data_IF_392196329058
#
_entry.id   IF_392196329058
#
_cell.length_a   1.000
_cell.length_b   1.000
_cell.length_c   1.000
_cell.angle_alpha   90.00
_cell.angle_beta   90.00
_cell.angle_gamma   90.00
#
_symmetry.space_group_name_H-M   'P 1'
#
loop_
_entity.id
_entity.type
_entity.pdbx_description
1 polymer ?
#
# COMPACT_ATOMS: atom_id res chain seq x y z
N UNK A 1 -0.54 -6.82 -29.52
CA UNK A 1 0.53 -6.05 -29.71
C UNK A 1 1.56 -6.83 -29.35
N UNK A 2 2.84 -7.25 -29.39
CA UNK A 2 4.07 -7.83 -28.71
C UNK A 2 4.96 -7.06 -28.06
N UNK A 3 4.46 -6.78 -26.78
CA UNK A 3 5.16 -6.01 -25.42
C UNK A 3 5.61 -6.85 -24.49
N UNK A 4 6.27 -6.91 -24.34
CA UNK A 4 7.05 -7.43 -23.03
C UNK A 4 6.86 -6.97 -21.33
N UNK A 5 6.92 -7.69 -20.40
CA UNK A 5 6.40 -6.76 -18.95
C UNK A 5 7.89 -6.58 -18.65
N UNK A 6 7.65 -5.08 -17.95
CA UNK A 6 8.52 -4.52 -17.24
C UNK A 6 9.54 -5.47 -16.54
N UNK A 7 8.91 -6.78 -15.63
CA UNK A 7 10.04 -7.90 -15.06
C UNK A 7 10.85 -8.50 -15.88
N UNK A 8 10.57 -8.50 -17.21
CA UNK A 8 11.61 -9.56 -18.54
C UNK A 8 12.63 -7.93 -18.53
N UNK A 9 12.47 -7.15 -18.91
CA UNK A 9 13.25 -5.99 -19.25
C UNK A 9 14.07 -5.04 -18.71
N UNK A 10 13.34 -5.39 -17.68
CA UNK A 10 14.24 -3.88 -16.76
C UNK A 10 15.77 -3.91 -16.33
N UNK A 11 16.07 -5.03 -16.10
CA UNK A 11 17.07 -5.63 -15.62
C UNK A 11 18.21 -5.53 -17.09
N UNK A 12 17.76 -5.55 -18.30
CA UNK A 12 18.30 -5.15 -19.39
C UNK A 12 18.58 -3.73 -20.27
N UNK A 13 17.59 -2.73 -19.39
CA UNK A 13 17.40 -1.40 -19.69
C UNK A 13 18.95 -0.68 -19.03
N UNK A 14 19.25 0.51 -20.29
CA UNK A 14 20.35 1.53 -19.77
C UNK A 14 19.48 2.33 -19.08
N UNK A 15 20.01 3.16 -18.47
CA UNK A 15 19.71 4.65 -17.53
C UNK A 15 18.69 5.17 -17.93
N UNK A 16 18.74 5.07 -19.38
CA UNK A 16 17.82 6.38 -20.35
C UNK A 16 16.64 5.58 -20.46
N UNK A 17 16.74 4.52 -20.22
CA UNK A 17 15.15 3.89 -21.01
C UNK A 17 14.69 3.37 -19.85
N UNK A 18 15.21 3.13 -18.44
CA UNK A 18 14.38 3.12 -17.18
C UNK A 18 13.94 4.59 -16.59
N UNK A 19 14.98 5.75 -17.01
CA UNK A 19 14.28 7.28 -17.07
C UNK A 19 12.74 7.23 -18.03
N UNK A 20 13.04 6.84 -18.66
CA UNK A 20 11.70 6.65 -19.87
C UNK A 20 10.52 5.67 -19.20
N UNK A 21 10.76 4.66 -18.67
CA UNK A 21 9.62 4.07 -18.13
C UNK A 21 8.92 4.64 -17.18
N UNK A 22 9.89 4.98 -15.97
CA UNK A 22 9.54 5.94 -15.14
C UNK A 22 8.57 7.28 -15.16
N UNK A 23 9.05 8.01 -16.44
CA UNK A 23 8.01 9.19 -17.15
C UNK A 23 6.96 8.61 -17.30
N UNK A 24 7.09 7.53 -18.20
CA UNK A 24 5.49 7.15 -19.10
C UNK A 24 4.41 6.29 -18.25
N UNK A 25 5.18 5.74 -16.94
CA UNK A 25 4.41 5.44 -16.04
C UNK A 25 3.58 6.18 -15.26
N UNK A 26 4.24 7.13 -14.96
CA UNK A 26 3.78 8.64 -14.27
C UNK A 26 2.66 9.11 -14.52
N UNK A 27 3.18 9.42 -16.23
CA UNK A 27 1.76 10.09 -16.66
C UNK A 27 0.09 8.97 -16.54
N UNK A 28 0.74 7.59 -16.82
CA UNK A 28 -0.43 6.78 -17.25
C UNK A 28 -1.27 6.78 -15.85
N UNK A 29 -0.62 6.59 -14.87
CA UNK A 29 -1.11 6.97 -13.27
C UNK A 29 -1.47 7.93 -13.04
N UNK A 30 -1.18 9.38 -13.49
CA UNK A 30 -2.00 10.71 -13.21
C UNK A 30 -3.07 11.10 -14.30
N UNK A 31 -2.88 10.03 -15.30
CA UNK A 31 -4.36 9.98 -16.35
C UNK A 31 -5.11 9.37 -15.78
N UNK A 32 -5.11 8.34 -14.95
CA UNK A 32 -5.89 7.06 -14.42
C UNK A 32 -6.55 7.70 -13.16
N UNK A 33 -5.43 8.97 -12.31
CA UNK A 33 -6.09 9.62 -10.98
C UNK A 33 -7.14 10.62 -11.34
N UNK A 34 -6.44 11.01 -12.56
CA UNK A 34 -7.37 12.25 -13.02
C UNK A 34 -8.78 11.79 -13.54
N UNK A 35 -9.42 10.47 -14.25
CA UNK A 35 -10.79 9.90 -14.27
C UNK A 35 -11.67 10.37 -12.86
N UNK A 36 -12.98 10.90 -13.71
CA UNK A 36 -14.14 11.64 -13.02
C UNK A 36 -14.59 10.00 -12.58
N UNK A 37 -14.55 9.77 -11.16
CA UNK A 37 -15.40 8.33 -10.79
C UNK A 37 -16.31 8.92 -9.98
N UNK A 38 -17.25 7.84 -9.07
CA UNK A 38 -18.29 8.19 -8.03
C UNK A 38 -17.25 8.45 -6.97
N UNK A 39 -17.77 9.20 -5.81
CA UNK A 39 -17.40 9.72 -4.47
C UNK A 39 -17.86 8.37 -3.81
N UNK A 40 -17.07 7.20 -3.62
CA UNK A 40 -17.40 5.95 -3.51
C UNK A 40 -16.40 5.00 -3.64
N UNK A 41 -16.19 4.18 -2.09
CA UNK A 41 -15.08 3.57 -1.83
C UNK A 41 -15.61 1.78 -2.13
N UNK A 42 -15.50 1.37 -3.23
CA UNK A 42 -15.46 0.22 -3.44
C UNK A 42 -15.37 -0.69 -4.32
N UNK A 43 -15.39 -2.11 -5.46
CA UNK A 43 -14.96 -2.49 -6.38
C UNK A 43 -15.95 -1.76 -7.46
N UNK A 44 -15.16 -1.56 -8.77
CA UNK A 44 -15.81 -0.58 -9.96
C UNK A 44 -16.86 -1.91 -10.15
N UNK A 45 -17.74 -1.45 -10.87
CA UNK A 45 -18.63 -2.12 -11.66
C UNK A 45 -19.35 -1.53 -12.92
N UNK A 46 -19.92 -1.89 -13.74
CA UNK A 46 -20.76 -1.29 -15.31
C UNK A 46 -21.71 -0.95 -14.14
N UNK A 47 -22.04 0.27 -14.45
CA UNK A 47 -23.42 0.95 -13.82
C UNK A 47 -24.51 0.52 -14.81
N UNK A 48 -25.38 0.46 -13.56
CA UNK A 48 -27.24 -0.04 -14.46
C UNK A 48 -27.71 1.00 -15.43
N UNK A 49 -26.90 2.39 -15.27
CA UNK A 49 -27.76 3.42 -16.06
C UNK A 49 -26.89 3.58 -17.18
N UNK A 50 -27.18 4.01 -18.21
CA UNK A 50 -26.76 4.73 -19.35
C UNK A 50 -25.84 3.42 -20.59
N UNK A 51 -26.34 2.10 -19.97
CA UNK A 51 -25.44 1.18 -21.09
C UNK A 51 -24.08 0.35 -20.33
N UNK A 52 -24.15 0.83 -19.39
CA UNK A 52 -22.60 0.80 -18.53
C UNK A 52 -21.54 1.80 -18.88
N UNK A 53 -21.94 2.96 -19.20
CA UNK A 53 -20.63 4.21 -19.80
C UNK A 53 -20.49 4.66 -18.67
N UNK A 54 -21.34 4.66 -17.55
CA UNK A 54 -21.25 5.27 -16.61
C UNK A 54 -20.20 4.03 -15.49
N UNK A 55 -19.04 4.40 -14.74
CA UNK A 55 -18.42 3.50 -13.77
C UNK A 55 -19.29 4.01 -11.95
N UNK A 56 -19.40 2.57 -11.50
CA UNK A 56 -20.16 2.32 -10.22
C UNK A 56 -19.36 2.01 -9.33
N UNK A 57 -20.04 2.04 -8.32
CA UNK A 57 -18.88 1.53 -7.21
C UNK A 57 -20.22 -0.28 -6.69
N UNK A 58 -19.18 -1.14 -6.49
CA UNK A 58 -20.34 -1.85 -5.67
C UNK A 58 -19.05 -2.45 -3.87
N UNK A 59 -19.80 -3.19 -3.84
CA UNK A 59 -19.46 -3.46 -2.28
C UNK A 59 -17.79 -4.21 -2.44
N UNK A 60 -16.81 -3.23 -1.82
CA UNK A 60 -15.04 -3.98 -1.94
C UNK A 60 -15.21 -5.05 -1.85
N UNK A 61 -14.39 -5.65 -2.85
CA UNK A 61 -13.38 -7.21 -2.97
C UNK A 61 -12.32 -7.45 -2.70
N UNK A 62 -11.99 -7.40 -1.75
CA UNK A 62 -10.23 -6.77 -1.53
C UNK A 62 -9.29 -7.71 -1.29
N UNK A 63 -7.68 -7.78 -1.67
CA UNK A 63 -7.06 -8.93 -0.82
C UNK A 63 -6.98 -8.70 0.09
N UNK A 64 -6.37 -9.96 1.03
CA UNK A 64 -6.20 -10.07 2.57
C UNK A 64 -6.89 -10.94 3.17
N UNK A 65 -7.67 -10.16 4.15
CA UNK A 65 -8.57 -10.87 5.12
C UNK A 65 -9.77 -10.17 4.88
N UNK A 66 -9.92 -9.31 4.23
CA UNK A 66 -10.90 -8.63 4.05
C UNK A 66 -12.33 -9.51 3.48
N UNK A 67 -13.37 -10.07 3.91
CA UNK A 67 -14.09 -11.18 2.77
C UNK A 67 -14.59 -9.34 1.98
N UNK A 68 -16.04 -9.86 1.11
CA UNK A 68 -16.65 -8.91 0.32
C UNK A 68 -17.66 -7.84 1.35
N UNK A 69 -17.30 -6.65 0.98
CA UNK A 69 -18.04 -5.72 1.86
C UNK A 69 -19.16 -6.23 1.91
N UNK A 70 -20.08 -5.97 3.02
CA UNK A 70 -21.64 -5.59 3.11
C UNK A 70 -22.14 -4.73 2.30
N UNK A 71 -21.51 -3.20 1.94
CA UNK A 71 -21.82 -2.11 1.86
C UNK A 71 -20.57 -1.48 1.13
N UNK A 72 -20.78 -0.50 -0.01
CA UNK A 72 -20.37 0.67 -0.25
C UNK A 72 -20.12 1.73 0.66
N UNK A 73 -18.63 1.88 0.52
CA UNK A 73 -18.59 3.39 2.04
C UNK A 73 -18.53 4.70 1.30
N UNK A 74 -18.88 5.77 1.67
CA UNK A 74 -18.97 7.16 1.26
C UNK A 74 -18.24 8.21 2.33
N UNK A 75 -17.06 7.22 3.12
CA UNK A 75 -16.66 7.94 4.38
C UNK A 75 -15.12 6.49 4.61
N UNK A 76 -14.01 7.36 4.51
CA UNK A 76 -12.52 6.65 4.85
C UNK A 76 -12.50 6.17 5.83
N UNK A 77 -13.34 7.06 6.93
CA UNK A 77 -13.32 6.08 8.39
C UNK A 77 -14.22 4.95 8.68
N UNK A 78 -15.61 4.72 8.11
CA UNK A 78 -16.09 3.53 7.81
C UNK A 78 -15.44 2.24 6.95
N UNK A 79 -14.78 2.52 6.31
CA UNK A 79 -13.95 1.70 5.32
C UNK A 79 -12.69 1.43 6.07
N UNK A 80 -12.03 2.01 6.46
CA UNK A 80 -10.76 1.32 7.65
C UNK A 80 -11.95 0.47 8.88
N UNK A 81 -12.47 0.91 9.35
CA UNK A 81 -13.27 0.40 10.70
C UNK A 81 -13.49 -1.02 10.19
N UNK A 82 -14.41 -1.16 9.23
CA UNK A 82 -14.52 -2.64 8.17
C UNK A 82 -13.00 -3.65 7.95
N UNK A 83 -12.12 -3.05 7.29
CA UNK A 83 -11.14 -3.68 7.28
C UNK A 83 -9.67 -4.06 8.33
N UNK A 84 -10.30 -3.10 9.83
CA UNK A 84 -9.68 -3.61 10.85
C UNK A 84 -10.76 -4.55 11.60
N UNK A 85 -11.94 -4.28 11.37
CA UNK A 85 -12.76 -5.34 11.82
C UNK A 85 -13.04 -6.98 11.14
N UNK A 86 -12.79 -6.74 10.11
CA UNK A 86 -12.29 -8.15 9.47
C UNK A 86 -10.79 -8.84 9.62
N UNK A 87 -10.28 -8.02 10.15
CA UNK A 87 -8.81 -8.12 10.33
C UNK A 87 -8.86 -9.00 11.64
N UNK A 88 -9.07 -8.40 12.81
CA UNK A 88 -9.37 -8.52 14.26
C UNK A 88 -10.18 -10.32 13.81
N UNK A 89 -10.98 -10.01 12.94
CA UNK A 89 -11.67 -11.91 12.84
C UNK A 89 -11.53 -12.87 12.41
N UNK A 90 -10.54 -12.34 11.59
CA UNK A 90 -9.35 -13.28 11.05
C UNK A 90 -8.36 -13.86 11.99
N UNK A 91 -7.83 -12.80 12.61
CA UNK A 91 -6.66 -13.03 13.61
C UNK A 91 -7.20 -13.93 14.79
N UNK A 92 -8.20 -14.00 15.13
CA UNK A 92 -8.81 -14.42 16.50
C UNK A 92 -8.77 -16.15 15.98
N UNK A 93 -9.55 -16.20 14.97
CA UNK A 93 -9.95 -17.15 13.62
C UNK A 93 -8.26 -18.49 13.85
N UNK A 94 -7.61 -17.51 13.35
CA UNK A 94 -6.11 -18.22 13.09
C UNK A 94 -5.26 -18.41 14.29
N UNK A 95 -5.81 -17.67 15.58
CA UNK A 95 -4.82 -17.59 16.69
C UNK A 95 -4.28 -19.17 17.28
N UNK A 96 -3.38 -19.81 17.70
CA UNK A 96 -2.97 -21.15 17.74
C UNK A 96 -3.31 -21.18 19.72
N UNK A 97 -3.42 -19.52 20.53
CA UNK A 97 -3.45 -19.36 21.64
C UNK A 97 -5.09 -18.84 21.74
N UNK A 98 -4.95 -18.48 22.89
CA UNK A 98 -6.24 -16.93 23.42
C UNK A 98 -5.08 -15.98 23.62
N UNK A 99 -3.56 -15.99 24.44
CA UNK A 99 -2.24 -14.81 24.52
C UNK A 99 -2.17 -14.93 23.79
N UNK A 100 -1.75 -15.74 22.10
CA UNK A 100 -1.72 -14.85 21.13
C UNK A 100 -2.86 -14.54 20.40
N UNK A 101 -4.03 -14.64 20.59
CA UNK A 101 -4.96 -13.68 19.97
C UNK A 101 -5.15 -12.61 19.97
N UNK A 102 -5.01 -12.14 22.20
CA UNK A 102 -4.63 -11.63 22.61
C UNK A 102 -3.53 -10.09 21.71
N UNK A 103 -2.46 -11.05 22.24
CA UNK A 103 -1.09 -10.16 21.48
C UNK A 103 -1.14 -9.56 19.95
N UNK A 104 -1.94 -10.81 19.04
CA UNK A 104 -2.43 -9.90 17.97
C UNK A 104 -3.35 -9.15 17.52
N UNK A 105 -4.51 -8.85 18.71
CA UNK A 105 -4.95 -8.30 18.59
C UNK A 105 -5.08 -6.80 19.13
N UNK A 106 -3.88 -7.07 20.18
CA UNK A 106 -3.14 -5.74 20.54
C UNK A 106 -2.56 -4.77 19.24
N UNK A 107 -1.82 -5.89 18.55
CA UNK A 107 -1.12 -4.99 17.37
C UNK A 107 -1.93 -3.97 16.47
N UNK A 108 -3.34 -5.18 15.86
CA UNK A 108 -4.08 -4.56 15.42
C UNK A 108 -4.92 -3.27 15.64
N UNK A 109 -5.30 -2.63 17.43
CA UNK A 109 -5.78 -2.15 17.91
C UNK A 109 -4.75 -0.64 17.79
N UNK A 110 -3.43 -1.28 17.35
CA UNK A 110 -2.16 0.16 17.51
C UNK A 110 -2.21 0.57 16.04
N UNK A 111 -2.23 -0.07 15.01
CA UNK A 111 -2.33 -0.06 13.89
C UNK A 111 -3.82 0.90 12.98
N UNK A 112 -4.82 0.22 13.98
CA UNK A 112 -6.30 0.79 13.96
C UNK A 112 -6.09 2.25 14.18
N UNK A 113 -5.91 2.36 15.44
CA UNK A 113 -5.44 4.02 15.80
C UNK A 113 -4.52 4.79 14.73
N UNK A 114 -3.47 4.40 14.45
CA UNK A 114 -2.79 4.57 13.55
C UNK A 114 -2.89 5.25 12.32
N UNK A 115 -3.87 4.39 11.63
CA UNK A 115 -4.54 4.22 10.18
C UNK A 115 -5.31 5.50 10.56
N UNK A 116 -6.18 5.57 11.66
CA UNK A 116 -7.33 6.81 11.88
C UNK A 116 -6.51 8.09 12.22
N UNK A 117 -5.09 8.08 12.72
CA UNK A 117 -4.50 9.20 12.96
C UNK A 117 -4.13 9.46 11.35
N UNK A 118 -3.77 9.12 10.49
CA UNK A 118 -2.96 9.11 9.26
C UNK A 118 -4.33 9.68 8.60
N UNK A 119 -5.48 8.98 8.25
CA UNK A 119 -6.43 9.61 7.63
C UNK A 119 -6.69 11.22 8.13
N UNK A 120 -7.41 11.57 9.31
CA UNK A 120 -7.22 12.48 9.87
C UNK A 120 -6.29 13.56 9.21
N UNK A 121 -5.34 13.21 9.29
CA UNK A 121 -3.98 14.31 8.85
C UNK A 121 -4.09 14.42 7.12
N UNK A 122 -4.12 13.34 6.76
CA UNK A 122 -4.79 13.68 5.06
C UNK A 122 -5.44 14.81 4.83
N UNK A 123 -5.15 15.32 3.58
CA UNK A 123 -6.17 16.49 3.08
C UNK A 123 -6.96 15.39 2.14
N UNK A 124 -8.04 14.83 2.87
CA UNK A 124 -8.85 14.76 2.24
C UNK A 124 -10.13 15.03 1.51
N UNK A 125 -10.46 15.99 0.71
CA UNK A 125 -11.73 16.75 0.21
C UNK A 125 -12.35 16.04 0.02
N UNK A 126 -13.88 16.01 1.31
CA UNK A 126 -14.42 15.09 1.31
C UNK A 126 -15.48 14.59 0.01
N UNK A 127 -15.43 13.38 -0.28
CA UNK A 127 -16.22 13.21 -1.57
C UNK A 127 -14.62 12.98 -2.77
N UNK A 128 -13.83 13.00 -2.34
CA UNK A 128 -13.08 12.41 -3.54
C UNK A 128 -12.10 10.93 -3.68
N UNK A 129 -13.08 10.58 -3.90
CA UNK A 129 -12.24 9.14 -5.20
C UNK A 129 -11.69 9.23 -6.07
N UNK A 130 -10.65 8.34 -6.14
CA UNK A 130 -10.33 8.08 -7.12
C UNK A 130 -9.85 6.44 -7.62
N UNK A 131 -10.07 6.17 -9.50
CA UNK A 131 -9.49 4.94 -9.44
C UNK A 131 -7.86 4.57 -9.22
N UNK A 132 -8.29 3.51 -8.25
CA UNK A 132 -6.68 2.77 -7.66
C UNK A 132 -6.18 1.71 -8.57
N UNK A 133 -5.27 1.44 -9.14
CA UNK A 133 -4.72 0.19 -9.43
C UNK A 133 -3.34 -0.06 -8.99
N UNK A 134 -3.07 -1.06 -8.78
CA UNK A 134 -1.86 -1.24 -8.41
C UNK A 134 -1.22 -2.66 -9.04
N UNK A 135 -0.35 -2.25 -9.92
CA UNK A 135 0.27 -2.80 -10.78
C UNK A 135 1.64 -3.66 -10.23
N UNK A 136 1.43 -4.53 -10.70
CA UNK A 136 3.23 -5.68 -10.23
C UNK A 136 4.01 -5.39 -11.44
N UNK A 137 5.43 -5.29 -11.27
CA UNK A 137 6.34 -4.92 -12.43
C UNK A 137 5.83 -6.53 -13.90
N UNK A 138 5.63 -7.64 -13.76
CA UNK A 138 4.58 -8.43 -14.67
C UNK A 138 3.29 -7.49 -15.11
N UNK A 139 2.90 -6.65 -14.97
CA UNK A 139 1.49 -5.84 -15.26
C UNK A 139 2.00 -4.83 -16.22
N UNK A 140 2.95 -4.12 -16.16
CA UNK A 140 3.20 -3.61 -16.69
C UNK A 140 3.99 -3.76 -18.49
N UNK A 141 3.28 -3.26 -19.21
CA UNK A 141 3.60 -3.68 -20.36
C UNK A 141 4.39 -2.44 -21.16
N UNK A 142 5.96 -2.73 -21.68
CA UNK A 142 6.92 -1.85 -22.23
C UNK A 142 7.20 -2.59 -23.70
N UNK A 143 8.09 -1.01 -24.02
CA UNK A 143 8.51 -1.25 -25.25
C UNK A 143 10.26 -1.28 -24.88
N UNK A 144 10.80 -2.59 -25.31
CA UNK A 144 11.78 -3.13 -24.92
C UNK A 144 12.90 -2.37 -25.86
N UNK A 145 12.67 -1.38 -26.46
CA UNK A 145 13.57 -0.72 -27.19
C UNK A 145 13.78 0.92 -26.79
N UNK A 146 12.36 1.28 -26.24
CA UNK A 146 12.57 2.52 -26.09
C UNK A 146 12.29 2.50 -24.50
N UNK A 147 11.56 1.81 -23.73
CA UNK A 147 11.37 1.81 -22.43
C UNK A 147 10.26 2.45 -22.26
N UNK A 148 9.12 3.02 -23.24
CA UNK A 148 8.34 3.45 -23.22
C UNK A 148 6.46 2.30 -22.37
N UNK A 149 6.05 3.05 -22.02
CA UNK A 149 5.04 1.94 -21.67
C UNK A 149 3.65 2.03 -22.34
N UNK A 150 3.69 0.84 -22.77
CA UNK A 150 2.49 0.73 -23.75
C UNK A 150 1.36 0.10 -23.30
N UNK A 151 1.12 -0.11 -22.31
CA UNK A 151 -0.38 -0.79 -21.07
C UNK A 151 -0.21 -0.76 -19.85
N UNK A 152 -1.31 -0.61 -19.09
CA UNK A 152 -0.56 -1.21 -18.00
C UNK A 152 -2.02 -2.95 -17.42
N UNK A 153 -1.93 -3.88 -17.30
CA UNK A 153 -2.84 -5.18 -17.69
C UNK A 153 -3.21 -5.43 -15.92
N UNK A 154 -3.73 -6.68 -15.54
CA UNK A 154 -4.12 -6.80 -14.78
C UNK A 154 -5.30 -5.99 -13.49
N UNK A 155 -6.38 -5.25 -14.57
CA UNK A 155 -7.44 -4.63 -13.81
C UNK A 155 -8.31 -5.44 -13.14
N UNK A 156 -8.13 -6.65 -13.18
CA UNK A 156 -9.45 -7.38 -12.43
C UNK A 156 -9.40 -6.86 -10.89
N UNK A 157 -8.66 -6.39 -10.43
CA UNK A 157 -8.53 -5.61 -8.37
C UNK A 157 -8.53 -4.41 -8.43
N UNK A 158 -8.99 -3.72 -9.65
CA UNK A 158 -9.03 -2.30 -9.39
C UNK A 158 -10.39 -1.78 -8.35
N UNK A 159 -10.14 -0.35 -8.07
CA UNK A 159 -11.53 -0.07 -6.68
C UNK A 159 -10.99 1.29 -6.66
N UNK A 160 -12.29 1.99 -6.45
CA UNK A 160 -12.89 3.19 -6.19
C UNK A 160 -11.84 3.48 -5.01
N UNK A 161 -11.37 4.57 -4.71
CA UNK A 161 -10.91 4.09 -3.16
C UNK A 161 -10.42 6.14 -2.60
N UNK A 162 -10.14 6.49 -1.66
CA UNK A 162 -10.32 7.55 -1.43
C UNK A 162 -8.79 8.11 -2.26
N UNK A 163 -8.63 9.79 -2.76
CA UNK A 163 -7.55 9.50 -3.77
C UNK A 163 -6.22 9.37 -2.77
N UNK A 164 -6.03 9.81 -1.33
CA UNK A 164 -4.94 9.36 -0.62
C UNK A 164 -4.53 7.98 -1.07
N UNK A 165 -5.43 6.84 -0.61
CA UNK A 165 -5.11 5.74 -1.13
C UNK A 165 -4.78 5.39 -2.72
N UNK A 166 -5.15 5.89 -3.68
CA UNK A 166 -5.22 6.06 -4.97
C UNK A 166 -4.01 6.22 -5.37
N UNK A 167 -3.14 6.97 -4.75
CA UNK A 167 -2.23 7.91 -5.45
C UNK A 167 -0.95 6.90 -4.99
N UNK A 168 -0.34 5.78 -5.25
CA UNK A 168 0.95 5.19 -5.06
C UNK A 168 2.63 5.21 -5.48
N UNK A 169 3.37 4.84 -5.21
CA UNK A 169 4.52 4.67 -5.64
C UNK A 169 4.97 3.21 -6.77
N UNK A 170 5.67 3.18 -7.86
CA UNK A 170 5.45 1.94 -8.59
C UNK A 170 6.13 0.66 -7.71
N UNK A 171 5.12 0.00 -7.24
CA UNK A 171 5.47 -1.00 -5.93
C UNK A 171 6.63 -1.75 -5.78
N UNK A 172 7.26 -1.94 -7.73
CA UNK A 172 8.69 -2.66 -8.19
C UNK A 172 9.42 -1.97 -7.50
N UNK A 173 9.58 -0.63 -7.32
CA UNK A 173 10.89 0.25 -7.06
C UNK A 173 10.98 0.71 -5.06
N UNK A 174 9.76 0.05 -4.66
CA UNK A 174 9.38 0.20 -3.28
C UNK A 174 10.34 -0.87 -2.03
N UNK A 175 10.91 0.24 -1.23
CA UNK A 175 12.10 -0.55 -0.49
C UNK A 175 11.51 -0.28 1.39
N UNK A 176 10.28 0.12 1.53
CA UNK A 176 9.60 0.21 2.29
C UNK A 176 8.49 -0.34 2.86
N UNK A 177 7.55 -0.27 4.04
CA UNK A 177 5.96 -0.79 3.98
C UNK A 177 6.52 -2.65 4.64
N UNK A 178 5.55 -3.22 3.80
CA UNK A 178 6.19 -4.81 3.43
C UNK A 178 6.98 -4.76 2.14
N UNK A 179 7.20 -3.88 1.79
CA UNK A 179 8.70 -3.99 0.52
C UNK A 179 10.00 -3.88 2.00
N UNK A 180 9.73 -3.57 2.92
CA UNK A 180 11.35 -3.28 3.20
C UNK A 180 12.31 -4.57 3.73
N UNK A 181 12.94 -4.66 3.12
CA UNK A 181 14.04 -6.17 3.42
C UNK A 181 14.00 -6.68 4.24
N UNK A 182 13.93 -5.59 5.77
CA UNK A 182 14.15 -6.24 7.20
C UNK A 182 12.72 -7.00 7.27
N UNK A 183 11.83 -6.36 7.00
CA UNK A 183 10.52 -7.16 7.49
C UNK A 183 9.32 -7.78 5.47
N UNK A 184 10.06 -7.61 4.86
CA UNK A 184 9.64 -8.78 3.38
C UNK A 184 9.38 -9.85 3.66
N UNK A 185 8.60 -10.65 2.71
CA UNK A 185 8.70 -11.90 2.64
C UNK A 185 9.61 -12.57 2.23
N UNK A 186 9.76 -13.77 2.58
CA UNK A 186 10.84 -14.49 1.98
C UNK A 186 10.27 -14.65 0.38
N UNK A 187 12.01 -14.78 -0.31
CA UNK A 187 11.75 -15.11 -1.52
C UNK A 187 11.00 -13.70 -2.01
N UNK A 188 10.79 -12.01 -1.72
CA UNK A 188 10.87 -10.80 -2.19
C UNK A 188 12.18 -10.87 -2.67
N UNK A 189 11.95 -9.91 -3.92
CA UNK A 189 12.83 -9.54 -5.14
C UNK A 189 12.74 -8.24 -5.31
N UNK A 190 13.70 -7.65 -5.90
CA UNK A 190 13.56 -6.13 -6.02
C UNK A 190 14.25 -5.96 -7.92
N UNK A 191 13.68 -5.05 -8.58
CA UNK A 191 13.78 -5.22 -9.62
C UNK A 191 15.07 -4.01 -9.82
N UNK A 192 15.71 -3.17 -8.95
CA UNK A 192 16.68 -2.29 -9.01
C UNK A 192 17.30 -2.43 -6.95
N UNK A 193 18.75 -2.31 -7.21
CA UNK A 193 19.19 -1.78 -6.05
C UNK A 193 18.27 -0.71 -5.47
N UNK A 194 18.75 -0.86 -3.84
CA UNK A 194 17.91 0.56 -2.95
C UNK A 194 18.52 1.49 -3.50
N UNK A 195 19.38 2.00 -3.70
CA UNK A 195 19.99 3.43 -4.48
C UNK A 195 19.43 3.69 -5.16
N UNK A 196 19.36 2.84 -6.79
CA UNK A 196 18.80 3.25 -7.99
C UNK A 196 17.73 3.31 -7.86
N UNK A 197 16.71 2.60 -7.14
CA UNK A 197 15.41 2.64 -6.80
C UNK A 197 15.04 3.80 -6.02
N UNK A 198 15.81 4.85 -5.21
CA UNK A 198 15.87 5.75 -4.94
C UNK A 198 15.45 6.72 -6.14
N UNK A 199 16.59 6.83 -6.47
CA UNK A 199 17.10 7.72 -7.77
C UNK A 199 15.81 7.48 -8.66
N UNK A 200 15.21 6.83 -9.17
CA UNK A 200 13.75 6.25 -9.78
C UNK A 200 12.67 7.02 -9.22
N UNK A 201 12.83 6.72 -7.99
CA UNK A 201 11.64 7.03 -7.05
C UNK A 201 11.39 8.54 -7.07
N UNK A 202 12.78 9.06 -6.84
CA UNK A 202 12.83 10.79 -6.79
C UNK A 202 12.64 11.56 -7.97
N UNK A 203 12.89 10.53 -9.33
CA UNK A 203 12.28 11.42 -10.39
C UNK A 203 10.52 11.25 -10.66
N UNK A 204 10.19 9.82 -10.23
CA UNK A 204 8.87 9.57 -10.59
C UNK A 204 7.62 10.78 -9.60
N UNK A 205 8.46 11.26 -8.41
CA UNK A 205 7.94 11.87 -7.95
C UNK A 205 7.92 13.71 -8.48
N UNK A 206 9.00 13.85 -9.23
CA UNK A 206 9.53 15.06 -9.84
C UNK A 206 8.72 14.91 -10.70
N UNK A 207 8.54 13.76 -12.02
CA UNK A 207 7.65 14.01 -12.75
C UNK A 207 6.16 13.88 -12.22
N UNK A 208 5.43 13.14 -11.27
CA UNK A 208 4.13 13.63 -11.01
C UNK A 208 3.80 14.61 -10.37
N UNK A 209 4.57 15.68 -9.65
CA UNK A 209 4.28 16.84 -9.01
C UNK A 209 4.39 17.76 -10.69
N UNK A 210 4.79 17.64 -11.23
CA UNK A 210 5.05 18.33 -12.59
C UNK A 210 3.72 18.18 -13.31
N UNK A 211 3.06 17.33 -12.85
CA UNK A 211 1.65 17.07 -14.33
C UNK A 211 0.93 16.86 -13.54
N UNK A 212 0.70 16.56 -12.42
CA UNK A 212 -0.61 16.94 -11.05
C UNK A 212 -0.31 16.93 -9.76
N UNK A 213 -0.52 17.73 -9.45
CA UNK A 213 -0.08 19.11 -7.88
C UNK A 213 -0.99 18.16 -6.92
N UNK A 214 -2.56 17.51 -7.46
CA UNK A 214 -3.39 16.55 -6.30
C UNK A 214 -2.63 15.40 -6.56
N UNK A 215 -2.37 14.61 -7.50
CA UNK A 215 -1.58 13.46 -6.93
C UNK A 215 -0.64 13.45 -6.62
N UNK A 216 0.52 14.41 -6.55
CA UNK A 216 1.80 14.24 -5.61
C UNK A 216 1.05 14.69 -4.44
N UNK A 217 0.24 15.69 -4.01
CA UNK A 217 0.11 15.65 -2.76
C UNK A 217 -0.92 14.82 -1.48
N UNK A 218 -1.85 13.70 -2.38
CA UNK A 218 -2.38 12.74 -2.28
C UNK A 218 -1.00 11.58 -2.35
N UNK A 219 -0.25 11.58 -2.53
CA UNK A 219 0.50 10.45 -2.57
C UNK A 219 1.47 10.85 -1.24
N UNK A 220 1.82 12.00 -0.88
CA UNK A 220 2.68 12.40 -0.14
C UNK A 220 2.06 12.32 1.82
N UNK A 221 0.64 13.15 0.99
CA UNK A 221 0.15 12.39 2.45
C UNK A 221 -0.85 11.01 2.45
N UNK A 222 -1.06 10.50 1.67
CA UNK A 222 -1.62 9.09 2.24
C UNK A 222 -0.18 7.94 2.17
N UNK A 223 0.62 8.63 2.65
CA UNK A 223 1.97 7.42 2.57
C UNK A 223 1.46 6.66 4.33
N UNK A 224 1.80 6.81 4.79
CA UNK A 224 1.11 6.46 6.18
C UNK A 224 0.53 5.47 6.40
N UNK A 225 -1.03 5.81 5.86
CA UNK A 225 -2.00 4.94 5.59
C UNK A 225 -2.11 4.06 4.78
N UNK A 226 -1.55 4.29 3.50
CA UNK A 226 -1.36 3.03 2.27
C UNK A 226 -0.66 2.03 3.21
N UNK A 227 0.84 2.27 3.77
CA UNK A 227 1.31 1.39 4.04
C UNK A 227 1.12 0.77 5.22
N UNK A 228 -0.27 1.10 6.24
CA UNK A 228 -0.49 0.57 7.35
C UNK A 228 -1.42 -0.54 6.61
N UNK A 229 -2.14 -0.11 5.56
CA UNK A 229 -3.33 -0.76 4.82
C UNK A 229 -2.36 -2.14 4.15
N UNK A 230 -1.59 -2.03 3.56
CA UNK A 230 -0.40 -3.20 2.76
C UNK A 230 -0.27 -3.83 3.96
N UNK A 231 0.49 -3.54 5.54
CA UNK A 231 0.40 -4.30 6.11
C UNK A 231 -1.18 -5.26 6.48
N UNK A 232 -2.30 -4.81 6.01
CA UNK A 232 -3.69 -5.43 6.51
C UNK A 232 -3.79 -6.73 5.77
N UNK A 233 -3.84 -6.06 4.21
CA UNK A 233 -4.22 -6.90 3.05
C UNK A 233 -2.56 -7.87 3.28
N UNK A 234 -1.52 -8.09 3.49
CA UNK A 234 -0.49 -9.02 3.73
C UNK A 234 -0.66 -10.04 5.07
N UNK A 235 -1.90 -10.09 5.50
CA UNK A 235 -2.45 -10.81 6.98
C UNK A 235 -2.46 -11.96 5.89
N UNK A 236 -2.18 -13.19 6.84
CA UNK A 236 -1.86 -14.91 6.29
C UNK A 236 -0.55 -15.13 5.31
N UNK A 237 -0.23 -14.86 4.97
CA UNK A 237 1.18 -14.85 4.56
C UNK A 237 2.09 -15.19 5.82
N UNK A 238 2.97 -15.86 5.53
CA UNK A 238 4.11 -16.28 6.29
C UNK A 238 4.75 -15.76 7.34
N UNK A 239 5.12 -16.10 8.38
CA UNK A 239 5.46 -15.39 9.42
C UNK A 239 5.02 -13.36 9.42
N UNK A 240 3.91 -13.50 8.67
CA UNK A 240 2.98 -12.21 9.09
C UNK A 240 3.13 -11.30 10.32
N UNK A 241 3.24 -12.07 11.35
CA UNK A 241 2.89 -11.36 12.54
C UNK A 241 4.56 -10.65 13.29
N UNK A 242 5.46 -11.66 12.99
CA UNK A 242 7.01 -11.54 13.00
C UNK A 242 7.36 -10.76 12.09
N UNK A 243 6.65 -10.62 10.85
CA UNK A 243 7.64 -9.50 10.03
C UNK A 243 6.87 -8.04 10.49
N UNK A 244 5.40 -8.29 10.95
CA UNK A 244 4.83 -6.95 11.68
C UNK A 244 5.37 -6.01 12.70
N UNK A 245 5.61 -7.04 13.59
CA UNK A 245 6.26 -6.15 15.09
C UNK A 245 7.67 -5.56 14.24
N UNK A 246 8.98 -6.33 13.77
CA UNK A 246 9.70 -5.26 12.98
C UNK A 246 9.52 -3.95 13.07
N UNK A 247 8.65 -3.90 11.43
CA UNK A 247 8.23 -2.87 11.24
C UNK A 247 7.91 -1.99 12.26
N UNK A 248 6.87 -2.45 12.90
CA UNK A 248 5.91 -1.45 14.40
C UNK A 248 7.36 -0.78 15.23
N UNK A 249 8.12 -1.75 14.95
CA UNK A 249 9.17 -1.21 16.10
C UNK A 249 10.34 -0.49 15.63
N UNK A 250 10.80 -0.84 14.39
CA UNK A 250 11.25 0.40 13.64
C UNK A 250 10.62 2.04 13.13
N UNK A 251 9.04 1.71 13.23
CA UNK A 251 8.11 2.87 13.05
C UNK A 251 8.09 3.51 14.99
N UNK A 252 8.76 3.05 15.79
CA UNK A 252 7.73 2.76 17.10
C UNK A 252 6.89 3.42 17.74
N UNK A 253 5.95 2.24 17.11
CA UNK A 253 4.88 2.13 17.46
C UNK A 253 4.36 1.36 18.58
N UNK A 254 5.34 0.83 19.01
CA UNK A 254 5.60 -0.19 20.28
C UNK A 254 6.35 0.65 21.18
N UNK A 255 5.98 0.15 22.49
CA UNK A 255 6.79 0.87 23.34
C UNK A 255 7.90 0.03 23.59
N UNK A 256 9.15 0.82 23.55
CA UNK A 256 10.27 0.20 23.86
C UNK A 256 10.68 -0.31 25.16
N UNK A 257 10.87 -1.19 25.57
CA UNK A 257 10.89 -1.88 26.41
C UNK A 257 12.23 -1.52 27.36
N UNK A 258 12.33 -0.32 27.96
CA UNK A 258 12.73 0.16 29.22
C UNK A 258 14.20 -0.90 29.73
N UNK A 259 15.26 -0.83 29.68
CA UNK A 259 15.94 -1.87 29.69
C UNK A 259 15.55 -2.03 31.32
N UNK A 260 15.67 -3.26 32.30
CA UNK A 260 14.71 -3.48 33.15
C UNK A 260 16.53 -2.97 33.96
N UNK A 261 16.45 -1.67 34.89
CA UNK A 261 17.63 -1.25 35.60
C UNK A 261 18.01 -2.58 36.70
N UNK A 262 18.73 -2.71 36.42
CA UNK A 262 19.28 -3.90 37.30
C UNK A 262 19.94 -3.48 38.48
N UNK A 263 19.31 -3.05 39.48
CA UNK A 263 19.52 -2.37 40.93
C UNK A 263 20.29 -3.51 41.14
N UNK A 264 21.86 -2.71 40.93
CA UNK A 264 22.93 -3.45 41.77
C UNK A 264 22.45 -3.70 43.20
N UNK A 265 22.86 -5.07 43.84
CA UNK A 265 22.59 -4.71 45.02
C UNK A 265 24.18 -4.56 45.69
N UNK A 266 23.96 -3.19 46.16
CA UNK A 266 25.25 -3.15 46.89
C UNK A 266 24.84 -3.75 48.25
N UNK A 267 26.31 -4.81 47.82
CA UNK A 267 26.95 -5.79 49.40
C UNK A 267 27.16 -4.55 49.88
N UNK A 268 26.93 -3.93 51.09
CA UNK A 268 27.23 -3.60 51.99
C UNK A 268 28.17 -4.15 53.19
N UNK A 269 29.43 -4.40 53.49
CA UNK A 269 30.36 -5.50 54.24
C UNK A 269 29.33 -5.41 55.28
N UNK A 270 29.62 -6.21 56.19
CA UNK A 270 29.66 -7.22 57.44
C UNK A 270 31.45 -6.80 57.70
N UNK A 271 31.52 -6.32 59.06
CA UNK A 271 32.81 -6.15 59.91
C UNK A 271 33.37 -7.51 60.18
#
# INVERSE_FOLDING_TARGET
MPGKTLRECWGTFDRQQKETVIISYAQHVTEIFDINVPSAVGSTCGGAHNNGQTLSAAPFMGRGPTPLAPEVYTNVYDHIDYVFTAAHAAARASAPSAPDAAARAHLLALLHAAATDDARACVLPRGSCALAHDPDDGDVVVHARTGEVAGLLDWEFHALVPRALAAAHPAWLRHDGVHDPRCARAGRWWLAPRAESAEMLALFEEVVKSKSQAYYEALRSGSGLRSILEWVSEMGTEDYWARLRRWMTGQKMLPQDKPAVKKQKSTMFAP
#
